data_IF_284237639564
#
_entry.id   IF_284237639564
#
_cell.length_a   1.000
_cell.length_b   1.000
_cell.length_c   1.000
_cell.angle_alpha   90.00
_cell.angle_beta   90.00
_cell.angle_gamma   90.00
#
_symmetry.space_group_name_H-M   'P 1'
#
loop_
_entity.id
_entity.type
_entity.pdbx_description
1 polymer ?
#
# COMPACT_ATOMS: atom_id res chain seq x y z
N UNK A 1 0.89 -22.79 -10.18
CA UNK A 1 0.00 -22.07 -9.07
C UNK A 1 -1.06 -20.58 -10.05
N UNK A 2 -1.97 -20.14 -9.50
CA UNK A 2 -2.46 -19.37 -10.09
C UNK A 2 -1.78 -17.74 -10.62
N UNK A 3 -2.10 -16.60 -10.95
CA UNK A 3 -1.14 -15.70 -11.12
C UNK A 3 -1.90 -14.18 -10.01
N UNK A 4 -0.96 -14.41 -9.14
CA UNK A 4 -1.24 -13.07 -8.45
C UNK A 4 -2.23 -12.10 -8.97
N UNK A 5 -3.44 -11.21 -8.91
CA UNK A 5 -4.06 -10.55 -9.46
C UNK A 5 -3.47 -9.10 -9.53
N UNK A 6 -4.07 -8.41 -10.43
CA UNK A 6 -3.20 -6.60 -10.85
C UNK A 6 -4.20 -6.12 -10.28
N UNK A 7 -3.97 -4.93 -9.55
CA UNK A 7 -4.86 -3.87 -9.02
C UNK A 7 -4.00 -2.62 -9.76
N UNK A 8 -5.36 -1.50 -9.91
CA UNK A 8 -4.73 -0.24 -9.80
C UNK A 8 -4.89 0.64 -8.85
N UNK A 9 -3.76 1.24 -8.01
CA UNK A 9 -4.04 2.46 -6.99
C UNK A 9 -4.66 3.75 -7.79
N UNK A 10 -6.02 4.27 -7.01
CA UNK A 10 -6.84 5.19 -7.28
C UNK A 10 -5.82 6.41 -7.41
N UNK A 11 -4.87 6.96 -6.41
CA UNK A 11 -4.51 7.87 -6.64
C UNK A 11 -3.81 8.41 -7.83
N UNK A 12 -3.39 7.36 -9.20
CA UNK A 12 -2.70 7.68 -10.12
C UNK A 12 -3.77 8.14 -11.17
N UNK A 13 -4.72 7.63 -11.10
CA UNK A 13 -6.08 8.55 -11.67
C UNK A 13 -6.93 9.54 -10.94
N UNK A 14 -6.56 9.54 -9.68
CA UNK A 14 -7.02 10.68 -8.92
C UNK A 14 -8.38 11.73 -9.61
N UNK A 15 -7.79 12.70 -10.36
CA UNK A 15 -8.41 13.48 -10.83
C UNK A 15 -9.42 13.00 -11.72
N UNK A 16 -9.18 11.75 -12.39
CA UNK A 16 -10.82 11.02 -13.39
C UNK A 16 -11.41 10.85 -11.97
N UNK A 17 -10.83 10.25 -11.27
CA UNK A 17 -11.99 9.49 -10.02
C UNK A 17 -12.94 10.76 -9.66
N UNK A 18 -12.52 11.67 -9.18
CA UNK A 18 -13.09 12.99 -8.86
C UNK A 18 -13.90 13.54 -9.60
N UNK A 19 -13.73 13.76 -11.04
CA UNK A 19 -14.56 13.94 -11.87
C UNK A 19 -15.60 13.05 -12.32
N UNK A 20 -15.44 11.53 -12.54
CA UNK A 20 -15.96 10.65 -12.92
C UNK A 20 -15.87 9.01 -12.47
N UNK A 21 -16.02 9.07 -11.19
CA UNK A 21 -15.57 7.92 -10.46
C UNK A 21 -16.05 6.38 -11.29
N UNK A 22 -17.64 6.30 -11.45
CA UNK A 22 -18.04 5.27 -12.09
C UNK A 22 -17.28 5.23 -13.59
N UNK A 23 -16.93 5.84 -14.15
CA UNK A 23 -16.68 5.76 -15.44
C UNK A 23 -15.25 5.59 -15.88
N UNK A 24 -14.45 6.03 -14.59
CA UNK A 24 -12.99 5.73 -14.21
C UNK A 24 -12.72 4.19 -14.02
N UNK A 25 -13.90 3.52 -13.03
CA UNK A 25 -13.61 2.18 -12.67
C UNK A 25 -14.03 1.64 -13.32
N UNK A 26 -15.24 1.49 -14.83
CA UNK A 26 -15.54 1.30 -16.02
C UNK A 26 -14.35 0.97 -17.05
N UNK A 27 -13.42 2.15 -17.17
CA UNK A 27 -11.90 2.26 -18.01
C UNK A 27 -11.42 1.18 -17.23
N UNK A 28 -11.21 1.12 -16.16
CA UNK A 28 -10.00 0.46 -15.16
C UNK A 28 -10.53 -1.53 -15.54
N UNK A 29 -11.48 -1.69 -14.92
CA UNK A 29 -12.51 -3.15 -15.38
C UNK A 29 -11.96 -3.46 -17.21
N UNK A 30 -12.24 -2.14 -18.05
CA UNK A 30 -12.18 -2.43 -19.08
C UNK A 30 -10.50 -2.72 -19.99
N UNK A 31 -9.47 -2.08 -19.33
CA UNK A 31 -8.23 -2.23 -19.22
C UNK A 31 -7.48 -3.77 -19.04
N UNK A 32 -8.48 -4.77 -18.08
CA UNK A 32 -7.84 -5.73 -17.08
C UNK A 32 -7.74 -5.56 -16.10
N UNK A 33 -7.76 -4.73 -15.14
CA UNK A 33 -7.19 -4.75 -14.06
C UNK A 33 -8.64 -5.71 -13.41
N UNK A 34 -8.01 -6.87 -12.41
CA UNK A 34 -8.44 -7.08 -11.47
C UNK A 34 -9.01 -7.06 -10.30
N UNK A 35 -9.15 -5.78 -9.73
CA UNK A 35 -9.12 -4.89 -8.93
C UNK A 35 -8.58 -3.22 -8.73
N UNK A 36 -8.66 -2.49 -7.38
CA UNK A 36 -8.42 -1.65 -7.27
C UNK A 36 -7.90 -1.21 -6.07
N UNK A 37 -7.23 -0.06 -5.68
CA UNK A 37 -6.91 0.09 -4.33
C UNK A 37 -7.46 1.77 -4.25
N UNK A 38 -8.62 2.06 -3.16
CA UNK A 38 -8.99 3.28 -3.15
C UNK A 38 -8.05 3.85 -2.03
N UNK A 39 -7.72 5.65 -2.77
CA UNK A 39 -7.71 6.76 -2.13
C UNK A 39 -8.61 7.55 -1.63
N UNK A 40 -8.62 7.25 -0.68
CA UNK A 40 -10.22 7.57 -0.26
C UNK A 40 -11.60 7.08 -0.94
N UNK A 41 -12.89 7.34 -0.63
CA UNK A 41 -13.98 7.34 -0.73
C UNK A 41 -15.13 8.14 -1.80
N UNK A 42 -14.44 8.88 -2.23
CA UNK A 42 -15.09 9.73 -3.07
C UNK A 42 -16.63 10.42 -2.58
N UNK A 43 -16.82 10.46 -0.95
CA UNK A 43 -17.74 11.16 -0.48
C UNK A 43 -18.81 10.00 -0.35
N UNK A 44 -18.62 8.50 -0.79
CA UNK A 44 -19.66 7.00 -1.34
C UNK A 44 -19.87 6.49 0.18
N UNK A 45 -21.00 6.09 -0.09
CA UNK A 45 -20.93 5.20 0.99
C UNK A 45 -20.16 3.46 0.58
N UNK A 46 -19.96 2.98 1.51
CA UNK A 46 -19.49 1.40 1.48
C UNK A 46 -20.43 0.53 0.23
N UNK A 47 -21.43 0.69 0.01
CA UNK A 47 -22.50 -0.39 -0.25
C UNK A 47 -22.62 0.15 -1.70
N UNK A 48 -22.75 1.39 -2.04
CA UNK A 48 -22.44 1.81 -3.03
C UNK A 48 -21.19 1.57 -4.04
N UNK A 49 -19.82 1.83 -3.40
CA UNK A 49 -18.66 1.52 -3.81
C UNK A 49 -18.28 0.18 -4.24
N UNK A 50 -18.84 -0.94 -3.52
CA UNK A 50 -18.78 -2.60 -3.14
C UNK A 50 -19.86 -2.86 -4.54
N UNK A 51 -20.69 -2.08 -4.59
CA UNK A 51 -21.98 -2.07 -5.97
C UNK A 51 -20.96 -1.88 -7.30
N UNK A 52 -20.35 -0.37 -7.21
CA UNK A 52 -19.79 -0.69 -8.36
C UNK A 52 -18.76 -1.31 -8.20
N UNK A 53 -17.71 -1.52 -8.06
CA UNK A 53 -16.83 -2.78 -8.08
C UNK A 53 -17.47 -4.16 -8.36
N UNK A 54 -18.59 -4.46 -7.69
CA UNK A 54 -19.17 -5.77 -8.28
C UNK A 54 -19.72 -5.47 -9.56
N UNK A 55 -20.55 -4.71 -10.06
CA UNK A 55 -20.84 -4.79 -11.23
C UNK A 55 -19.99 -4.94 -12.45
N UNK A 56 -18.82 -4.07 -12.12
CA UNK A 56 -17.83 -4.16 -13.29
C UNK A 56 -16.66 -5.69 -12.84
N UNK A 57 -17.07 -6.61 -12.08
CA UNK A 57 -15.89 -7.45 -12.01
C UNK A 57 -14.61 -7.05 -11.08
N UNK A 58 -14.47 -6.36 -10.37
CA UNK A 58 -13.21 -5.48 -9.74
C UNK A 58 -13.29 -5.71 -8.19
N UNK A 59 -12.21 -6.44 -8.11
CA UNK A 59 -12.26 -6.89 -6.42
C UNK A 59 -11.77 -5.27 -5.73
N UNK A 60 -11.77 -5.50 -4.24
CA UNK A 60 -10.78 -4.20 -3.86
C UNK A 60 -9.56 -4.90 -3.27
N UNK A 61 -8.56 -4.30 -3.49
CA UNK A 61 -6.98 -4.89 -3.11
C UNK A 61 -6.82 -3.64 -2.07
N UNK A 62 -7.17 -3.22 -1.40
CA UNK A 62 -6.70 -2.30 -0.63
C UNK A 62 -7.44 -0.72 -0.18
N UNK A 63 -7.39 0.05 0.61
CA UNK A 63 -7.49 1.26 1.12
C UNK A 63 -6.23 1.79 1.37
N UNK A 64 -5.79 3.00 0.75
CA UNK A 64 -5.14 4.14 1.62
C UNK A 64 -5.80 4.89 2.57
N UNK A 65 -5.60 4.73 3.76
CA UNK A 65 -6.46 5.54 4.97
C UNK A 65 -5.71 6.41 5.69
N UNK A 66 -5.79 7.34 6.72
CA UNK A 66 -4.92 7.66 7.41
C UNK A 66 -5.20 7.26 8.88
N UNK A 67 -3.89 7.42 9.61
CA UNK A 67 -3.44 6.83 10.87
C UNK A 67 -5.05 7.28 11.77
N UNK A 68 -5.44 8.46 11.26
CA UNK A 68 -6.16 8.87 12.44
C UNK A 68 -7.68 8.18 12.47
N UNK A 69 -8.07 7.48 11.54
CA UNK A 69 -9.16 6.43 11.23
C UNK A 69 -8.99 5.71 11.99
N UNK A 70 -8.22 4.73 12.64
CA UNK A 70 -7.44 3.56 13.26
C UNK A 70 -7.45 3.75 14.96
N UNK A 71 -7.75 4.98 14.86
CA UNK A 71 -7.36 4.90 16.38
C UNK A 71 -9.00 5.44 17.19
N UNK A 72 -8.35 5.42 18.59
CA UNK A 72 -9.74 5.23 19.36
C UNK A 72 -10.75 4.18 18.96
N UNK A 73 -12.20 5.44 18.87
CA UNK A 73 -13.40 4.81 18.57
C UNK A 73 -13.41 5.04 17.13
N UNK A 74 -12.97 5.47 16.27
CA UNK A 74 -12.68 5.73 14.83
C UNK A 74 -12.75 4.62 13.93
N UNK A 75 -12.13 3.57 14.82
CA UNK A 75 -11.15 2.42 14.34
C UNK A 75 -13.15 1.23 14.20
N UNK A 76 -13.85 1.65 14.55
CA UNK A 76 -14.95 0.77 14.21
C UNK A 76 -15.59 0.80 13.40
N UNK A 77 -15.79 2.38 13.32
CA UNK A 77 -16.58 3.07 12.00
C UNK A 77 -15.93 2.47 10.58
N UNK A 78 -14.53 2.92 11.20
CA UNK A 78 -13.33 2.19 9.55
C UNK A 78 -13.87 0.19 9.29
N UNK A 79 -13.81 0.32 10.27
CA UNK A 79 -13.48 -1.51 9.95
C UNK A 79 -14.93 -1.40 9.54
N UNK A 80 -16.34 -1.56 9.67
CA UNK A 80 -17.45 -1.45 9.75
C UNK A 80 -17.71 -0.98 8.06
N UNK A 81 -17.00 -0.07 7.63
CA UNK A 81 -17.23 0.72 6.64
C UNK A 81 -16.11 -0.16 5.26
N UNK A 82 -15.10 -0.33 5.62
CA UNK A 82 -14.01 -1.84 4.68
C UNK A 82 -14.48 -3.50 4.77
N UNK A 83 -15.45 -3.61 5.89
CA UNK A 83 -16.04 -4.85 5.90
C UNK A 83 -17.06 -4.92 4.68
N UNK A 84 -18.41 -3.63 4.64
CA UNK A 84 -19.05 -3.77 3.57
C UNK A 84 -18.62 -3.72 2.19
N UNK A 85 -17.32 -3.09 2.06
CA UNK A 85 -17.12 -2.53 0.91
C UNK A 85 -15.79 -3.70 0.33
N UNK A 86 -15.55 -4.86 1.42
CA UNK A 86 -15.43 -5.70 1.22
C UNK A 86 -13.57 -6.16 1.08
N UNK A 87 -12.81 -4.86 1.79
CA UNK A 87 -11.72 -4.70 1.87
C UNK A 87 -10.97 -5.37 3.07
N UNK A 88 -9.67 -5.94 3.06
CA UNK A 88 -9.06 -6.41 3.71
C UNK A 88 -7.90 -5.81 4.60
N UNK A 89 -7.27 -4.79 3.55
CA UNK A 89 -6.04 -4.32 3.68
C UNK A 89 -6.31 -2.69 4.00
N UNK A 90 -5.95 -2.17 5.55
CA UNK A 90 -6.29 -0.99 5.47
C UNK A 90 -4.64 -0.40 5.97
N UNK A 91 -4.46 0.27 4.93
CA UNK A 91 -2.92 0.69 4.63
C UNK A 91 -2.72 2.15 4.98
N UNK A 92 -1.75 2.60 5.67
CA UNK A 92 -1.08 4.18 6.10
C UNK A 92 -0.24 4.53 4.73
N UNK A 93 -0.73 5.17 4.10
CA UNK A 93 0.07 5.94 2.74
C UNK A 93 1.31 7.04 3.22
N UNK A 94 0.94 7.42 4.97
CA UNK A 94 1.96 8.82 5.53
C UNK A 94 1.67 8.73 6.61
N UNK A 95 2.38 9.60 7.28
CA UNK A 95 2.44 10.04 8.82
C UNK A 95 2.99 11.16 9.03
N UNK A 96 1.73 11.77 9.80
CA UNK A 96 2.46 13.19 10.79
C UNK A 96 3.36 13.63 10.93
N UNK A 97 4.80 14.36 10.87
CA UNK A 97 5.96 14.89 11.13
C UNK A 97 6.43 14.19 12.68
N UNK A 98 5.29 14.78 13.29
CA UNK A 98 5.19 14.21 14.88
C UNK A 98 5.58 12.77 15.18
N UNK A 99 4.96 11.71 14.30
CA UNK A 99 5.44 10.39 14.30
C UNK A 99 6.38 9.77 13.55
N UNK A 100 7.50 11.04 12.86
CA UNK A 100 8.62 10.48 11.73
C UNK A 100 9.99 11.37 12.17
N UNK A 101 9.80 12.15 13.56
CA UNK A 101 10.51 13.51 13.35
C UNK A 101 11.78 12.89 14.53
N UNK A 102 11.81 11.40 14.87
CA UNK A 102 13.20 10.93 15.69
C UNK A 102 12.52 9.06 16.00
N UNK A 103 13.60 8.17 15.96
CA UNK A 103 13.96 6.61 16.43
C UNK A 103 13.01 6.61 16.96
N UNK A 104 12.91 7.14 18.38
CA UNK A 104 11.69 7.01 19.41
C UNK A 104 10.27 7.15 18.92
N UNK A 105 10.26 8.49 17.79
CA UNK A 105 9.16 8.63 17.28
C UNK A 105 8.02 7.22 16.65
N UNK A 106 9.36 6.80 15.81
CA UNK A 106 8.95 5.75 14.70
C UNK A 106 9.00 4.45 15.78
N UNK A 107 9.45 4.15 17.15
CA UNK A 107 9.58 3.04 17.77
C UNK A 107 7.67 3.03 18.82
N UNK A 108 7.60 4.73 18.75
CA UNK A 108 6.23 4.29 19.46
C UNK A 108 5.43 4.23 18.15
N UNK A 109 5.09 4.84 17.02
CA UNK A 109 4.26 5.08 16.15
C UNK A 109 4.37 2.84 15.70
N UNK A 110 5.21 2.56 15.52
CA UNK A 110 5.54 1.12 15.65
C UNK A 110 4.35 0.08 16.71
N UNK A 111 4.32 0.61 18.10
CA UNK A 111 3.79 -0.12 19.09
C UNK A 111 2.46 0.00 18.69
N UNK A 112 2.01 1.38 17.84
CA UNK A 112 0.64 2.14 17.78
C UNK A 112 0.07 0.99 16.06
N UNK A 113 0.98 0.51 15.72
CA UNK A 113 0.42 -0.27 14.64
C UNK A 113 0.40 -1.88 15.14
N UNK A 114 1.17 -2.45 16.26
CA UNK A 114 1.07 -3.25 16.84
C UNK A 114 -0.22 -3.50 17.65
N UNK A 115 -1.20 -2.77 18.06
CA UNK A 115 -2.12 -2.41 19.10
C UNK A 115 -3.27 -2.57 17.67
N UNK A 116 -3.17 -1.63 16.88
CA UNK A 116 -4.26 -1.58 15.78
C UNK A 116 -4.16 -3.28 15.16
N UNK A 117 -2.81 -3.95 14.71
CA UNK A 117 -3.15 -4.77 14.28
C UNK A 117 -3.84 -6.43 15.02
N UNK A 118 -3.11 -6.37 16.34
CA UNK A 118 -4.14 -6.92 17.26
C UNK A 118 -5.63 -7.04 17.13
N UNK A 119 -6.22 -5.69 17.31
CA UNK A 119 -7.48 -5.52 16.79
C UNK A 119 -8.46 -5.81 15.85
N UNK A 120 -7.46 -5.88 14.57
CA UNK A 120 -7.44 -5.89 13.83
C UNK A 120 -7.98 -7.76 13.04
N UNK A 121 -7.14 -8.21 13.71
CA UNK A 121 -6.65 -9.52 13.12
C UNK A 121 -8.07 -10.74 13.28
N UNK A 122 -8.73 -10.70 14.63
CA UNK A 122 -9.90 -11.39 14.80
C UNK A 122 -10.80 -11.31 14.07
N UNK A 123 -10.63 -10.11 13.14
CA UNK A 123 -11.98 -9.59 12.40
C UNK A 123 -11.70 -10.13 10.44
N UNK A 124 -10.25 -10.78 10.53
CA UNK A 124 -9.49 -10.88 9.65
C UNK A 124 -9.08 -9.73 8.39
N UNK A 125 -9.28 -8.51 9.28
CA UNK A 125 -8.56 -7.23 8.69
C UNK A 125 -6.92 -7.22 8.88
N UNK A 126 -6.44 -6.53 7.98
CA UNK A 126 -5.09 -6.05 8.20
C UNK A 126 -4.68 -4.81 7.84
N UNK A 127 -3.65 -4.63 9.38
CA UNK A 127 -3.40 -2.94 8.88
C UNK A 127 -1.74 -2.99 8.40
N UNK A 128 -1.53 -1.94 7.46
CA UNK A 128 0.09 -1.84 7.30
C UNK A 128 0.36 -0.43 6.86
N UNK A 129 2.04 -0.28 6.55
CA UNK A 129 2.08 0.79 6.26
C UNK A 129 3.54 0.75 4.90
N UNK A 130 2.78 2.12 4.18
CA UNK A 130 3.18 2.15 2.46
C UNK A 130 4.44 3.09 2.38
N UNK A 131 5.57 2.77 1.83
CA UNK A 131 6.63 3.80 1.55
C UNK A 131 6.47 4.50 0.68
N UNK A 132 7.27 6.25 1.01
CA UNK A 132 7.17 7.00 0.01
C UNK A 132 8.93 6.63 0.20
N UNK A 133 9.97 7.79 -0.04
CA UNK A 133 11.27 8.00 0.01
C UNK A 133 11.73 8.36 1.07
N UNK A 134 11.28 8.91 1.88
CA UNK A 134 11.56 9.90 3.08
C UNK A 134 11.95 8.93 4.51
N UNK A 135 11.25 7.00 3.76
CA UNK A 135 11.50 6.47 4.95
C UNK A 135 13.01 5.72 4.78
N UNK A 136 13.60 5.91 3.74
CA UNK A 136 14.83 5.53 2.98
C UNK A 136 16.01 6.50 3.26
N UNK A 137 16.03 7.59 4.46
CA UNK A 137 16.59 8.70 4.65
C UNK A 137 17.23 8.74 6.05
N UNK A 138 17.47 8.18 6.73
CA UNK A 138 18.45 7.79 7.82
C UNK A 138 18.07 9.00 8.78
N UNK A 139 17.30 8.37 9.63
CA UNK A 139 16.87 9.37 10.97
C UNK A 139 17.23 8.80 12.28
N UNK A 140 18.92 9.90 13.13
CA UNK A 140 19.60 8.98 13.87
C UNK A 140 20.32 8.07 13.62
N UNK A 141 21.03 7.59 12.16
CA UNK A 141 21.77 6.65 11.92
C UNK A 141 20.74 5.45 11.21
N UNK A 142 19.50 5.39 11.73
CA UNK A 142 18.71 4.37 11.06
C UNK A 142 17.90 5.01 10.12
N UNK A 143 17.68 3.59 9.24
CA UNK A 143 16.79 3.98 8.43
C UNK A 143 14.84 3.88 9.03
N UNK A 144 14.69 4.69 8.83
CA UNK A 144 12.55 4.80 9.43
C UNK A 144 12.25 3.40 9.32
N UNK A 145 12.41 3.00 7.66
CA UNK A 145 11.63 1.62 7.33
C UNK A 145 12.36 0.47 8.33
N UNK A 146 13.87 0.56 8.58
CA UNK A 146 13.99 -0.60 9.05
C UNK A 146 13.57 -0.33 10.85
N UNK A 147 13.34 0.56 11.30
CA UNK A 147 13.15 0.71 12.70
C UNK A 147 11.68 0.53 12.83
N UNK A 148 10.84 0.94 11.87
CA UNK A 148 9.50 0.47 12.20
C UNK A 148 9.14 -1.30 11.78
N UNK A 149 9.63 -1.91 10.53
CA UNK A 149 9.11 -3.47 10.59
C UNK A 149 10.41 -4.20 11.11
N UNK A 150 10.94 -3.86 11.75
CA UNK A 150 11.93 -4.55 12.95
C UNK A 150 11.05 -4.66 14.30
N UNK A 151 10.21 -3.59 14.87
CA UNK A 151 9.87 -3.49 16.01
C UNK A 151 8.17 -3.73 15.35
N UNK A 152 7.79 -4.12 14.80
CA UNK A 152 5.78 -4.44 14.54
C UNK A 152 5.99 -5.88 14.44
N UNK A 153 4.87 -6.18 14.51
CA UNK A 153 4.43 -7.99 14.86
C UNK A 153 4.29 -8.12 13.35
N UNK A 154 4.55 -9.27 13.09
CA UNK A 154 4.48 -9.84 11.35
C UNK A 154 3.36 -10.09 11.05
N UNK A 155 2.03 -9.82 11.43
CA UNK A 155 0.94 -8.85 10.72
C UNK A 155 1.17 -7.62 10.11
N UNK A 156 1.81 -6.50 10.59
CA UNK A 156 1.69 -5.51 10.21
C UNK A 156 1.87 -5.66 8.45
N UNK A 157 1.88 -5.31 7.84
CA UNK A 157 1.47 -5.26 6.38
C UNK A 157 2.90 -4.53 5.89
N UNK A 158 3.97 -4.98 5.06
CA UNK A 158 4.68 -4.17 4.30
C UNK A 158 4.41 -3.52 3.05
N UNK A 159 3.90 -2.80 2.76
CA UNK A 159 3.08 -2.71 1.36
C UNK A 159 4.73 -1.93 0.59
N UNK A 160 5.44 -2.55 0.14
CA UNK A 160 6.37 -2.06 -0.12
C UNK A 160 6.25 -1.59 -1.62
N UNK A 161 6.62 -0.21 -1.80
CA UNK A 161 6.17 0.67 -3.02
C UNK A 161 7.80 0.61 -3.90
N UNK A 162 8.22 -0.21 -4.74
CA UNK A 162 9.16 -0.16 -5.55
C UNK A 162 10.27 1.25 -5.91
N UNK A 163 9.17 1.75 -6.59
CA UNK A 163 9.92 3.15 -7.53
C UNK A 163 10.18 4.19 -5.91
N UNK A 164 8.94 4.31 -5.06
CA UNK A 164 9.39 5.36 -3.95
C UNK A 164 10.77 4.87 -3.41
N UNK A 165 10.74 3.42 -2.97
CA UNK A 165 11.95 3.16 -2.23
C UNK A 165 13.47 3.43 -3.28
N UNK A 166 13.29 3.01 -4.47
CA UNK A 166 14.86 3.55 -4.88
C UNK A 166 14.96 4.89 -5.12
N UNK A 167 13.87 5.95 -4.97
CA UNK A 167 13.77 7.16 -5.49
C UNK A 167 14.52 7.81 -4.24
N UNK A 168 14.06 6.81 -3.07
CA UNK A 168 15.30 7.05 -1.99
C UNK A 168 17.08 6.48 -1.44
N UNK A 169 16.96 6.01 -2.26
CA UNK A 169 18.15 5.75 -2.93
C UNK A 169 18.00 4.00 -2.41
N UNK A 170 17.10 3.26 -1.72
CA UNK A 170 17.76 1.86 -1.29
C UNK A 170 16.65 1.27 -2.21
N UNK A 171 17.48 -0.04 -2.30
CA UNK A 171 16.94 -1.21 -3.02
C UNK A 171 16.11 -2.39 -2.21
N UNK A 172 14.72 -2.38 -2.86
CA UNK A 172 13.59 -3.06 -2.17
C UNK A 172 14.23 -3.81 -2.11
N UNK A 173 14.75 -5.04 -2.68
CA UNK A 173 15.49 -6.87 -2.54
C UNK A 173 15.68 -6.91 -1.20
N UNK A 174 16.62 -6.19 -0.56
CA UNK A 174 17.17 -6.73 1.21
C UNK A 174 15.83 -6.64 2.15
N UNK A 175 14.93 -5.65 1.81
CA UNK A 175 14.10 -5.93 2.63
C UNK A 175 12.80 -6.66 2.58
N UNK A 176 12.41 -6.92 1.19
CA UNK A 176 11.92 -8.27 1.55
C UNK A 176 12.40 -9.46 1.38
N UNK A 177 13.71 -9.59 1.58
CA UNK A 177 14.69 -10.67 2.11
C UNK A 177 14.69 -10.92 3.56
N UNK A 178 14.50 -10.04 4.11
CA UNK A 178 14.54 -8.98 5.32
C UNK A 178 13.78 -9.61 6.36
N UNK A 179 12.14 -9.43 5.27
CA UNK A 179 10.88 -9.37 6.28
C UNK A 179 9.87 -10.40 5.74
N UNK A 180 10.26 -11.75 5.46
CA UNK A 180 9.28 -12.50 4.44
C UNK A 180 8.39 -12.72 5.00
N UNK A 181 7.01 -12.83 4.23
CA UNK A 181 5.22 -13.35 4.62
C UNK A 181 4.92 -11.63 4.92
N UNK A 182 5.65 -10.63 4.34
CA UNK A 182 4.85 -9.33 4.87
C UNK A 182 4.18 -8.36 4.25
N UNK A 183 4.75 -8.71 2.44
CA UNK A 183 4.91 -8.14 1.62
C UNK A 183 3.59 -8.59 0.57
N UNK A 184 2.25 -8.70 1.55
CA UNK A 184 0.66 -9.18 1.39
C UNK A 184 0.25 -8.41 -0.23
N UNK A 185 0.59 -7.08 -0.12
CA UNK A 185 0.17 -5.93 -1.29
C UNK A 185 1.32 -5.49 -1.28
N UNK A 186 1.62 -5.11 -2.50
CA UNK A 186 3.49 -4.23 -3.22
C UNK A 186 2.90 -3.75 -3.75
N UNK A 187 3.34 -2.24 -4.40
CA UNK A 187 3.03 -1.35 -5.07
C UNK A 187 4.42 -1.23 -6.08
N UNK A 188 3.72 -1.69 -7.47
CA UNK A 188 4.24 -1.64 -8.59
C UNK A 188 4.42 -0.26 -9.73
N UNK A 189 5.93 0.21 -8.94
CA UNK A 189 6.14 1.46 -9.53
C UNK A 189 7.74 1.88 -10.14
N UNK A 190 7.63 2.34 -11.07
CA UNK A 190 9.16 2.10 -11.75
C UNK A 190 9.71 3.20 -11.76
N UNK A 191 11.34 3.51 -11.27
CA UNK A 191 12.32 3.88 -11.13
C UNK A 191 13.42 3.83 -12.27
N UNK A 192 13.69 5.36 -13.05
CA UNK A 192 15.10 5.28 -13.83
C UNK A 192 15.75 6.51 -13.52
N UNK A 193 16.79 6.55 -13.18
CA UNK A 193 17.94 7.00 -13.16
C UNK A 193 18.30 8.53 -13.92
N UNK A 194 17.80 8.00 -14.89
CA UNK A 194 18.39 9.07 -16.35
C UNK A 194 17.06 10.23 -16.21
N UNK A 195 15.41 9.61 -15.71
CA UNK A 195 14.86 10.80 -15.99
C UNK A 195 14.49 12.21 -14.92
N UNK A 196 14.67 13.41 -15.36
CA UNK A 196 14.58 14.51 -14.95
C UNK A 196 13.54 14.71 -13.97
N UNK A 197 12.24 14.18 -13.98
CA UNK A 197 11.63 14.35 -13.04
C UNK A 197 10.67 13.89 -12.38
N UNK A 198 11.93 11.79 -12.25
CA UNK A 198 11.71 11.50 -11.45
C UNK A 198 11.21 10.48 -11.77
N UNK A 199 10.67 9.53 -10.90
CA UNK A 199 9.77 8.28 -11.09
C UNK A 199 8.38 8.07 -12.06
N UNK A 200 7.67 9.59 -11.87
CA UNK A 200 6.65 9.64 -12.59
C UNK A 200 6.34 10.09 -14.29
N UNK A 201 7.41 9.52 -14.66
CA UNK A 201 7.52 9.58 -16.21
C UNK A 201 8.30 7.98 -16.84
N UNK A 202 8.73 7.36 -16.29
CA UNK A 202 8.84 5.74 -15.99
C UNK A 202 8.26 4.86 -16.54
N UNK A 203 8.23 4.11 -17.29
CA UNK A 203 7.16 3.49 -18.02
C UNK A 203 7.38 2.15 -16.95
N UNK A 204 6.85 1.06 -16.53
CA UNK A 204 6.70 -0.27 -15.47
C UNK A 204 8.26 -1.38 -16.62
N UNK A 205 9.21 -1.21 -16.21
CA UNK A 205 9.66 -2.64 -17.31
C UNK A 205 10.93 -1.94 -18.06
N UNK A 206 10.79 -0.54 -18.11
CA UNK A 206 12.15 -0.12 -19.03
C UNK A 206 12.74 1.09 -18.32
N UNK A 207 12.57 0.72 -16.55
CA UNK A 207 13.72 1.31 -15.30
C UNK A 207 14.79 0.62 -15.18
N UNK A 208 14.70 1.04 -13.62
CA UNK A 208 16.00 0.28 -13.01
C UNK A 208 15.62 -0.77 -12.18
N UNK A 209 14.40 -0.78 -11.97
CA UNK A 209 13.57 -1.42 -11.04
C UNK A 209 14.07 -2.96 -11.07
N UNK A 210 14.38 -4.00 -10.18
CA UNK A 210 15.04 -5.47 -10.24
C UNK A 210 13.92 -6.12 -10.48
N UNK A 211 12.99 -6.42 -11.69
CA UNK A 211 11.64 -6.69 -11.27
C UNK A 211 11.48 -8.31 -11.32
N UNK A 212 12.72 -8.90 -12.30
CA UNK A 212 12.59 -10.61 -12.34
C UNK A 212 13.08 -10.42 -10.52
N UNK A 213 13.47 -10.36 -10.18
CA UNK A 213 14.21 -10.69 -8.59
C UNK A 213 12.76 -10.40 -7.69
N UNK A 214 12.16 -9.36 -7.98
CA UNK A 214 11.04 -8.70 -6.83
C UNK A 214 9.94 -9.70 -7.18
N UNK A 215 9.96 -9.76 -7.97
CA UNK A 215 8.46 -11.15 -8.16
C UNK A 215 9.00 -12.59 -7.99
N UNK A 216 9.89 -12.79 -8.08
CA UNK A 216 10.41 -14.29 -7.55
C UNK A 216 10.40 -13.91 -5.67
N UNK A 217 10.72 -13.22 -5.13
CA UNK A 217 10.27 -12.79 -3.92
C UNK A 217 8.64 -12.67 -3.69
N UNK A 218 8.59 -11.72 -4.23
CA UNK A 218 6.30 -11.88 -4.58
C UNK A 218 6.60 -13.46 -4.33
N UNK A 219 6.14 -14.13 -5.12
CA UNK A 219 5.42 -15.14 -5.47
C UNK A 219 6.30 -16.60 -4.49
N UNK A 220 7.25 -16.32 -4.02
CA UNK A 220 7.78 -17.02 -2.89
C UNK A 220 7.87 -16.86 -1.53
N UNK A 221 8.60 -16.12 -0.97
CA UNK A 221 8.55 -15.88 0.57
C UNK A 221 7.92 -14.56 1.07
N UNK A 222 7.25 -13.51 0.22
CA UNK A 222 6.26 -12.33 0.42
C UNK A 222 5.20 -12.75 0.65
N UNK A 223 4.13 -13.81 0.45
CA UNK A 223 3.13 -14.06 0.88
C UNK A 223 1.96 -12.85 -0.10
N UNK A 224 2.70 -12.70 -1.49
CA UNK A 224 1.91 -11.58 -2.02
C UNK A 224 0.25 -11.85 -2.46
N UNK A 225 -0.72 -11.37 -2.36
CA UNK A 225 -2.07 -11.38 -2.86
C UNK A 225 -2.38 -10.70 -3.89
N UNK A 226 -1.77 -9.54 -3.56
CA UNK A 226 -2.26 -8.51 -5.26
C UNK A 226 -0.94 -7.69 -5.01
N UNK A 227 -0.76 -7.64 -6.49
CA UNK A 227 0.53 -6.68 -7.21
C UNK A 227 -0.52 -5.02 -7.41
N UNK A 228 -0.04 -4.03 -6.89
CA UNK A 228 -0.76 -2.77 -7.34
C UNK A 228 -0.19 -1.77 -8.24
N UNK A 229 -0.61 -1.49 -9.32
CA UNK A 229 0.70 -0.27 -9.93
C UNK A 229 -0.51 0.72 -9.38
N UNK A 230 0.86 1.89 -9.33
CA UNK A 230 0.50 3.37 -9.02
C UNK A 230 2.06 4.00 -9.86
N UNK A 231 1.74 4.66 -11.09
CA UNK A 231 2.31 5.25 -11.78
C UNK A 231 1.78 6.52 -12.05
#
# INVERSE_FOLDING_TARGET
>A
MARIPIALQLYSVRQDCAADLPGTLAAIAKMGYDGVEFAGYHGRSAEELRKMCDDLGLKVAGTHIGLETLLGDKIDETVAFNQVLGNKFLIVPGLRAERTASRNAWLETAMIFDGIASRLKPLGLYTGYHNHFTEFSPVEGELPWTTFFSNTLPEVVMQMDTGNAMHGGADPIPFMERYPGRAITVHLKEYSKGVSQGYDAAIIGEGDVPWTRFFDLCETTGKTEWYIVEQ
#
